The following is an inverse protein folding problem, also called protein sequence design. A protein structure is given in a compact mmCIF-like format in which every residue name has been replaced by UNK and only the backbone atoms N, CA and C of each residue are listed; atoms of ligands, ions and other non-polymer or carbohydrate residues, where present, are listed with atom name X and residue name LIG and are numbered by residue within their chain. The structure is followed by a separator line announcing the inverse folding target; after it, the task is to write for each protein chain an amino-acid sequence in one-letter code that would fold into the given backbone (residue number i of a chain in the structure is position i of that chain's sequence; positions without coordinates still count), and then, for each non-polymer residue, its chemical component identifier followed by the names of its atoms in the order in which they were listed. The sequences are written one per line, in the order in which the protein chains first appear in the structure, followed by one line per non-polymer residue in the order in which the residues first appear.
data_IF_321739197488
#
_entry.id   IF_321739197488
#
_cell.length_a   1.000
_cell.length_b   1.000
_cell.length_c   1.000
_cell.angle_alpha   90.00
_cell.angle_beta   90.00
_cell.angle_gamma   90.00
#
_symmetry.space_group_name_H-M   'P 1'
#
loop_
_entity.id
_entity.type
_entity.pdbx_description
1 polymer ?
#
# COMPACT_ATOMS: atom_id res chain seq x y z
N UNK A 1 -5.85 20.04 10.81
CA UNK A 1 -5.20 20.85 9.68
C UNK A 1 -5.50 19.93 8.60
N UNK A 2 -6.00 19.95 7.29
CA UNK A 2 -5.88 19.20 6.47
C UNK A 2 -4.78 19.28 5.22
N UNK A 3 -4.20 18.33 4.81
CA UNK A 3 -2.94 17.90 4.43
C UNK A 3 -3.34 18.55 2.78
N UNK A 4 -2.29 19.15 1.94
CA UNK A 4 -2.74 18.95 0.71
C UNK A 4 -2.84 17.61 -0.25
N UNK A 5 -3.37 17.25 -1.08
CA UNK A 5 -3.99 16.22 -1.80
C UNK A 5 -2.62 16.37 -2.37
N UNK A 6 -1.96 17.04 -2.92
CA UNK A 6 -0.79 16.56 -3.68
C UNK A 6 0.43 17.81 -3.40
N UNK A 7 2.18 17.61 -2.97
CA UNK A 7 2.76 18.05 -3.53
C UNK A 7 3.57 18.38 -4.02
N UNK A 8 4.03 19.86 -4.17
CA UNK A 8 4.95 20.22 -5.33
C UNK A 8 6.44 19.82 -4.56
N UNK A 9 7.26 19.38 -4.55
CA UNK A 9 8.39 18.92 -4.22
C UNK A 9 9.61 19.44 -4.70
N UNK A 10 11.13 19.60 -4.29
CA UNK A 10 12.28 20.55 -4.90
C UNK A 10 12.89 19.11 -5.45
N UNK A 11 13.97 18.82 -6.36
CA UNK A 11 14.96 17.81 -6.39
C UNK A 11 15.41 18.19 -5.15
N UNK A 12 15.47 16.36 -4.68
CA UNK A 12 16.19 15.90 -3.55
C UNK A 12 15.66 15.56 -2.58
N UNK A 13 13.87 16.00 -2.40
CA UNK A 13 13.37 15.71 -1.92
C UNK A 13 13.03 14.01 -1.52
N UNK A 14 12.76 13.80 -2.84
CA UNK A 14 12.86 12.10 -3.33
C UNK A 14 13.91 10.93 -2.63
N UNK A 15 14.85 11.74 -2.03
CA UNK A 15 16.46 10.71 -1.45
C UNK A 15 16.10 10.96 -0.12
N UNK A 16 15.48 11.56 0.33
CA UNK A 16 14.83 11.55 1.85
C UNK A 16 14.28 10.27 2.58
N UNK A 17 14.89 9.43 3.35
CA UNK A 17 14.55 8.49 4.06
C UNK A 17 14.76 8.59 5.61
N UNK A 18 13.66 8.20 6.61
CA UNK A 18 13.68 8.80 7.67
C UNK A 18 12.95 8.57 9.08
N UNK A 19 12.92 7.82 9.97
CA UNK A 19 12.28 7.24 10.95
C UNK A 19 11.25 7.84 11.39
N UNK A 20 10.75 9.05 11.41
CA UNK A 20 9.66 9.79 11.70
C UNK A 20 8.78 9.85 10.65
N UNK A 21 7.21 10.26 10.19
CA UNK A 21 6.55 10.11 9.13
C UNK A 21 7.24 11.43 8.86
N UNK A 22 7.20 11.40 7.17
CA UNK A 22 7.46 13.18 6.43
C UNK A 22 6.54 14.24 6.81
N UNK A 23 6.38 15.26 7.57
CA UNK A 23 5.81 16.01 7.63
C UNK A 23 4.11 15.81 8.81
N UNK A 24 4.26 14.35 9.12
CA UNK A 24 2.64 14.06 9.17
C UNK A 24 2.07 13.81 8.07
N UNK A 25 2.79 13.75 6.84
CA UNK A 25 1.77 13.48 5.93
C UNK A 25 1.22 12.26 5.78
N UNK A 26 -0.01 12.01 5.30
CA UNK A 26 -0.81 10.42 5.09
C UNK A 26 0.14 9.43 4.00
N UNK A 27 0.49 8.29 4.72
CA UNK A 27 1.12 7.79 3.71
C UNK A 27 -0.07 7.54 2.21
N UNK A 28 0.60 7.35 1.02
CA UNK A 28 0.20 7.19 -0.34
C UNK A 28 -0.14 9.05 -0.87
N UNK A 29 0.14 9.99 -0.46
CA UNK A 29 0.13 11.38 -0.57
C UNK A 29 1.30 11.31 -1.46
N UNK A 30 0.29 12.02 -3.06
CA UNK A 30 1.40 12.58 -3.90
C UNK A 30 2.08 13.35 -3.91
N UNK A 31 3.36 13.80 -4.30
CA UNK A 31 4.44 14.28 -4.42
C UNK A 31 5.14 14.40 -6.03
N UNK A 32 4.34 15.42 -6.78
CA UNK A 32 5.31 15.67 -7.81
C UNK A 32 6.46 16.91 -8.36
N UNK A 33 7.88 15.98 -8.77
CA UNK A 33 8.72 17.32 -9.15
C UNK A 33 8.64 18.06 -10.25
N UNK A 34 9.62 18.92 -10.15
CA UNK A 34 9.19 19.78 -11.48
C UNK A 34 9.49 19.24 -12.59
N UNK A 35 9.72 18.00 -13.11
CA UNK A 35 10.27 17.19 -13.94
C UNK A 35 9.29 16.11 -14.61
N UNK A 36 7.77 15.98 -13.67
CA UNK A 36 7.04 15.15 -13.97
C UNK A 36 7.14 13.82 -13.43
N UNK A 37 8.21 13.84 -12.68
CA UNK A 37 8.26 12.44 -11.95
C UNK A 37 6.89 12.36 -10.44
N UNK A 38 6.54 11.19 -10.29
CA UNK A 38 5.77 11.21 -9.29
C UNK A 38 6.20 10.17 -8.35
N UNK A 39 5.62 10.65 -7.17
CA UNK A 39 6.13 9.92 -5.81
C UNK A 39 5.32 9.46 -4.53
N UNK A 40 4.88 8.35 -4.05
CA UNK A 40 3.85 8.37 -3.04
C UNK A 40 4.62 8.29 -1.73
N UNK A 41 4.08 8.95 -0.58
CA UNK A 41 4.50 9.27 0.89
C UNK A 41 4.42 7.30 1.08
N UNK A 42 5.44 6.98 1.53
CA UNK A 42 5.77 5.42 2.05
C UNK A 42 6.63 4.96 3.41
N UNK A 43 6.13 3.92 3.82
CA UNK A 43 6.60 3.15 4.84
C UNK A 43 7.74 1.72 4.53
N UNK A 44 8.69 1.26 4.64
CA UNK A 44 9.23 0.38 4.75
C UNK A 44 8.68 -0.68 5.88
N UNK A 45 9.01 -1.70 5.04
CA UNK A 45 8.57 -2.84 6.32
C UNK A 45 9.58 -3.26 7.29
N UNK A 46 9.56 -4.25 7.80
CA UNK A 46 10.51 -5.34 9.07
C UNK A 46 12.03 -4.88 8.43
N UNK A 47 11.97 -5.27 7.08
CA UNK A 47 13.60 -5.37 5.97
C UNK A 47 13.60 -3.93 5.54
N UNK A 48 14.74 -3.80 5.22
CA UNK A 48 15.69 -2.43 4.84
C UNK A 48 15.06 -2.59 3.47
N UNK A 49 14.93 -1.30 2.53
CA UNK A 49 14.89 -2.06 1.05
C UNK A 49 16.30 -1.11 -0.03
N UNK A 50 16.51 -1.40 -0.62
CA UNK A 50 17.53 -1.00 -1.71
C UNK A 50 17.38 -0.33 -2.56
N UNK A 51 17.78 0.60 -2.79
CA UNK A 51 18.30 1.87 -3.87
C UNK A 51 17.81 0.88 -4.98
N UNK A 52 17.23 1.86 -5.91
CA UNK A 52 16.28 0.96 -7.56
C UNK A 52 15.79 -0.36 -7.56
N UNK A 53 15.21 -0.55 -6.28
CA UNK A 53 14.61 -1.82 -5.97
C UNK A 53 13.19 -1.85 -6.53
N UNK A 54 12.52 -2.52 -6.86
CA UNK A 54 10.82 -3.12 -7.05
C UNK A 54 10.08 -3.20 -6.50
N UNK A 55 9.61 -2.06 -5.40
CA UNK A 55 8.53 -2.34 -4.09
C UNK A 55 7.21 -2.85 -4.71
N UNK A 56 7.23 -4.08 -3.46
CA UNK A 56 5.39 -4.44 -3.30
C UNK A 56 4.77 -3.48 -2.02
N UNK A 57 3.23 -3.74 -2.42
CA UNK A 57 2.52 -3.99 -0.59
C UNK A 57 3.17 -4.91 0.16
N UNK A 58 2.42 -5.08 1.35
CA UNK A 58 3.25 -5.77 2.20
C UNK A 58 1.71 -7.25 2.13
N UNK A 59 1.83 -8.28 2.14
CA UNK A 59 0.57 -9.27 1.86
C UNK A 59 -0.33 -9.00 2.85
N UNK A 60 -1.69 -8.73 2.45
CA UNK A 60 -2.25 -7.91 3.94
C UNK A 60 -2.45 -8.78 5.27
N UNK A 61 -2.63 -8.58 6.00
CA UNK A 61 -2.24 -9.09 7.58
C UNK A 61 -3.39 -10.33 7.56
N UNK A 62 -3.47 -11.42 7.42
CA UNK A 62 -3.84 -12.41 7.15
C UNK A 62 -5.78 -12.40 8.41
N UNK A 63 -6.59 -12.53 8.42
CA UNK A 63 -7.84 -12.45 9.57
C UNK A 63 -8.44 -11.27 9.20
N UNK A 64 -7.71 -9.41 8.61
CA UNK A 64 -9.01 -8.86 8.88
C UNK A 64 -9.63 -8.34 7.20
N UNK A 65 -9.26 -8.97 6.51
CA UNK A 65 -9.85 -9.40 5.24
C UNK A 65 -11.14 -10.24 5.25
N UNK A 66 -12.54 -10.24 4.67
CA UNK A 66 -13.55 -10.61 4.44
C UNK A 66 -12.91 -12.01 4.11
N UNK A 67 -12.58 -12.87 5.14
CA UNK A 67 -12.30 -14.42 4.73
C UNK A 67 -13.96 -15.21 4.67
N UNK A 68 -14.38 -15.48 4.07
CA UNK A 68 -15.95 -16.35 4.65
C UNK A 68 -16.21 -16.69 6.02
N UNK A 69 -17.11 -16.30 6.02
CA UNK A 69 -17.59 -16.20 7.73
C UNK A 69 -16.85 -15.67 8.90
N UNK A 70 -15.85 -14.60 8.47
CA UNK A 70 -14.69 -14.24 9.58
C UNK A 70 -14.21 -12.33 9.87
N UNK A 71 -15.84 -12.13 8.97
CA UNK A 71 -15.17 -10.53 9.01
C UNK A 71 -15.47 -9.65 10.23
N UNK A 72 -14.96 -8.62 10.32
CA UNK A 72 -15.34 -7.68 11.37
C UNK A 72 -16.43 -7.61 11.34
N UNK A 73 -17.01 -7.38 12.24
CA UNK A 73 -18.89 -6.93 12.64
C UNK A 73 -18.92 -5.80 13.50
N UNK A 74 -19.47 -5.00 12.90
CA UNK A 74 -20.17 -3.81 13.60
C UNK A 74 -20.67 -4.25 15.10
N UNK A 75 -19.82 -3.70 16.39
CA UNK A 75 -19.97 -3.93 17.73
C UNK A 75 -21.82 -4.00 18.09
N UNK A 76 -22.26 -5.09 18.71
CA UNK A 76 -23.64 -4.95 19.53
C UNK A 76 -23.25 -4.17 20.39
N UNK A 77 -22.46 -3.88 21.30
CA UNK A 77 -22.51 -3.54 22.61
C UNK A 77 -22.11 -1.71 22.57
N UNK A 78 -21.89 -1.47 21.44
CA UNK A 78 -21.56 0.44 21.15
C UNK A 78 -23.04 1.24 20.53
N UNK A 79 -22.77 2.22 21.04
CA UNK A 79 -24.44 2.90 20.41
C UNK A 79 -24.04 4.12 18.75
N UNK A 80 -22.67 3.81 19.05
CA UNK A 80 -21.58 4.90 18.36
C UNK A 80 -21.12 4.72 16.39
N UNK A 81 -21.76 3.59 16.32
CA UNK A 81 -21.55 3.49 14.74
C UNK A 81 -23.02 4.18 13.79
N UNK A 82 -23.06 5.31 14.29
CA UNK A 82 -24.43 6.15 14.11
C UNK A 82 -23.77 6.56 12.49
N UNK A 83 -24.79 7.09 11.65
CA UNK A 83 -24.42 8.21 10.39
C UNK A 83 -23.83 9.37 11.43
N UNK A 84 -22.90 9.78 10.60
CA UNK A 84 -21.89 10.75 10.60
C UNK A 84 -20.45 10.55 11.57
N UNK A 85 -20.75 9.33 12.11
CA UNK A 85 -19.71 9.28 13.60
C UNK A 85 -18.68 8.94 13.03
N UNK A 86 -17.19 9.45 13.43
CA UNK A 86 -16.05 9.17 12.95
C UNK A 86 -15.35 7.66 13.72
N UNK A 87 -15.75 7.65 14.83
CA UNK A 87 -15.12 6.12 15.59
C UNK A 87 -15.96 5.08 14.99
N UNK A 88 -15.42 4.25 14.81
CA UNK A 88 -16.08 2.75 14.36
C UNK A 88 -16.02 1.79 15.06
N UNK A 89 -16.63 1.17 15.74
CA UNK A 89 -16.54 0.24 17.19
C UNK A 89 -17.07 -1.22 16.23
N UNK A 90 -15.98 -1.74 16.04
CA UNK A 90 -15.77 -3.37 15.05
C UNK A 90 -15.36 -4.55 16.65
N UNK A 91 -16.26 -5.44 16.61
CA UNK A 91 -15.85 -6.72 16.99
C UNK A 91 -14.59 -7.78 16.61
N UNK A 92 -13.66 -7.48 17.43
CA UNK A 92 -12.67 -8.55 16.91
C UNK A 92 -12.34 -10.04 17.78
N UNK A 93 -13.44 -10.69 17.21
CA UNK A 93 -13.66 -11.79 17.39
C UNK A 93 -12.42 -12.86 17.90
N UNK A 94 -11.11 -12.82 17.37
CA UNK A 94 -10.06 -13.53 17.20
C UNK A 94 -8.62 -12.95 16.85
N UNK A 95 -8.57 -11.91 16.88
CA UNK A 95 -7.51 -11.18 16.50
C UNK A 95 -6.79 -9.87 17.27
N UNK A 96 -5.74 -9.62 18.19
CA UNK A 96 -5.21 -8.80 18.63
C UNK A 96 -4.86 -7.84 17.38
N UNK A 97 -5.61 -6.43 17.73
CA UNK A 97 -5.27 -5.38 17.12
C UNK A 97 -3.91 -4.55 17.65
N UNK A 98 -2.76 -3.85 16.73
CA UNK A 98 -1.81 -3.18 16.93
C UNK A 98 -2.35 -1.70 16.99
N UNK A 99 -1.70 -0.86 17.51
CA UNK A 99 -2.16 0.47 17.74
C UNK A 99 -1.72 0.82 16.18
N UNK A 100 -2.77 1.52 15.55
CA UNK A 100 -2.19 2.30 14.07
C UNK A 100 -1.97 1.61 13.30
N UNK A 101 -2.31 0.23 13.02
CA UNK A 101 -1.91 -0.67 11.78
C UNK A 101 -2.79 -0.04 10.78
N UNK A 102 -3.81 0.07 10.77
CA UNK A 102 -4.62 -0.13 9.53
C UNK A 102 -4.54 2.49 9.34
N UNK A 103 -3.38 2.47 10.38
CA UNK A 103 -3.76 4.17 9.74
C UNK A 103 -3.18 4.33 8.14
N UNK A 104 -3.60 5.19 7.80
CA UNK A 104 -4.04 5.57 6.46
C UNK A 104 -4.86 5.18 5.33
N UNK A 105 -5.24 3.43 6.42
CA UNK A 105 -5.78 2.47 5.36
C UNK A 105 -6.83 2.81 5.09
N UNK A 106 -7.94 1.71 4.48
CA UNK A 106 -9.41 2.05 4.16
C UNK A 106 -10.48 0.77 5.27
N UNK A 107 -11.43 1.44 5.39
CA UNK A 107 -12.54 0.52 6.51
C UNK A 107 -13.46 0.38 5.01
N UNK A 108 -13.80 -0.91 4.42
CA UNK A 108 -15.01 -1.12 3.38
C UNK A 108 -15.73 -2.01 4.05
N UNK A 109 -16.97 -2.05 4.01
CA UNK A 109 -18.25 -2.21 4.31
C UNK A 109 -18.81 -3.36 2.78
N UNK A 110 -18.35 -4.87 3.42
CA UNK A 110 -18.53 -5.72 2.63
C UNK A 110 -19.76 -6.75 2.76
N UNK A 111 -20.43 -6.32 3.89
CA UNK A 111 -22.16 -7.17 3.76
C UNK A 111 -22.90 -7.00 5.07
N UNK A 112 -24.00 -7.08 5.01
CA UNK A 112 -24.68 -8.05 4.02
C UNK A 112 -24.99 -7.50 2.80
N UNK A 113 -25.06 -8.85 1.79
CA UNK A 113 -25.80 -8.35 0.47
C UNK A 113 -26.56 -7.41 0.08
N UNK A 114 -27.54 -7.70 0.94
CA UNK A 114 -28.52 -6.93 0.99
C UNK A 114 -28.86 -5.76 1.55
N UNK A 115 -27.42 -4.92 2.14
CA UNK A 115 -27.91 -3.83 2.62
C UNK A 115 -27.06 -2.76 1.78
N UNK A 116 -27.93 -1.15 1.47
CA UNK A 116 -28.04 -0.07 1.08
C UNK A 116 -26.23 0.13 0.79
N UNK A 117 -25.34 -0.20 1.75
CA UNK A 117 -24.23 0.57 2.00
C UNK A 117 -22.93 -0.40 1.47
N UNK A 118 -23.18 -1.22 0.97
CA UNK A 118 -22.44 -2.47 0.16
C UNK A 118 -21.36 -1.51 -0.68
N UNK A 119 -19.99 -1.52 -0.55
CA UNK A 119 -19.10 -0.62 -1.76
C UNK A 119 -18.81 0.58 -0.97
N UNK A 120 -19.40 1.52 0.18
CA UNK A 120 -18.55 2.62 0.97
C UNK A 120 -17.81 1.88 1.32
N UNK A 121 -16.29 3.27 1.40
CA UNK A 121 -15.21 2.80 1.66
C UNK A 121 -15.08 4.43 2.64
N UNK A 122 -14.12 4.14 3.57
CA UNK A 122 -13.97 5.24 4.33
C UNK A 122 -12.13 4.78 4.89
N UNK A 123 -11.68 6.46 4.68
CA UNK A 123 -10.33 6.22 5.02
C UNK A 123 -10.12 6.18 6.55
N UNK A 124 -9.07 5.18 6.95
CA UNK A 124 -9.06 5.21 8.36
C UNK A 124 -7.46 6.26 8.83
N UNK A 125 -8.05 7.07 9.73
CA UNK A 125 -7.28 8.33 10.55
C UNK A 125 -6.31 7.60 10.98
N UNK A 126 -6.57 6.28 12.09
CA UNK A 126 -5.90 5.37 12.42
C UNK A 126 -6.46 4.34 13.44
N UNK A 127 -6.63 3.09 14.38
CA UNK A 127 -7.23 2.31 15.19
C UNK A 127 -6.14 2.40 16.47
N UNK A 128 -7.30 2.44 17.76
CA UNK A 128 -6.81 1.68 19.23
C UNK A 128 -6.29 0.53 19.13
N UNK A 129 -5.25 0.10 19.97
CA UNK A 129 -5.15 -1.10 20.87
C UNK A 129 -5.85 -2.32 20.83
N UNK A 130 -6.19 -3.39 20.59
CA UNK A 130 -7.24 -4.08 21.32
C UNK A 130 -6.48 -6.17 21.21
N UNK A 131 -6.99 -6.20 22.33
CA UNK A 131 -6.29 -7.86 22.65
C UNK A 131 -7.14 -8.48 22.21
N UNK A 132 -6.42 -10.07 21.44
CA UNK A 132 -7.45 -10.89 21.29
C UNK A 132 -8.29 -11.01 22.27
N UNK A 133 -9.27 -10.76 22.40
CA UNK A 133 -10.39 -10.76 23.21
C UNK A 133 -11.56 -12.19 22.39
N UNK A 134 -11.91 -12.91 23.28
CA UNK A 134 -12.63 -14.17 22.67
C UNK A 134 -14.41 -13.37 22.38
N UNK A 135 -15.22 -14.15 22.06
CA UNK A 135 -16.69 -13.31 21.68
C UNK A 135 -16.75 -11.86 22.58
N UNK A 136 -16.71 -10.84 21.88
CA UNK A 136 -17.04 -10.02 22.75
C UNK A 136 -16.25 -8.33 22.99
N UNK A 137 -14.79 -8.35 22.29
CA UNK A 137 -14.04 -7.59 22.12
C UNK A 137 -14.17 -6.68 21.20
N UNK A 138 -14.61 -5.13 21.51
CA UNK A 138 -14.75 -4.13 20.46
C UNK A 138 -13.15 -3.54 19.67
N UNK A 139 -12.80 -3.08 19.11
CA UNK A 139 -11.56 -2.27 18.68
C UNK A 139 -12.62 -0.89 18.42
N UNK A 140 -11.60 0.30 18.56
CA UNK A 140 -12.27 1.61 17.67
C UNK A 140 -11.52 1.70 16.74
N UNK A 141 -11.95 2.32 15.72
CA UNK A 141 -11.50 2.44 14.53
C UNK A 141 -11.83 3.96 13.72
N UNK A 142 -10.65 4.85 14.14
CA UNK A 142 -10.88 6.42 13.56
C UNK A 142 -11.00 6.79 12.11
N UNK A 143 -11.83 7.05 11.73
CA UNK A 143 -12.12 7.58 10.53
C UNK A 143 -11.21 9.19 9.99
N UNK A 144 -10.92 9.62 9.17
CA UNK A 144 -11.03 10.98 9.01
C UNK A 144 -12.26 11.75 9.46
N UNK A 145 -11.85 12.73 9.84
CA UNK A 145 -13.23 14.00 10.05
C UNK A 145 -14.13 14.42 8.58
N UNK A 146 -13.09 14.44 7.95
CA UNK A 146 -13.49 14.71 6.38
C UNK A 146 -14.44 13.69 5.72
N UNK A 147 -14.12 12.02 6.12
CA UNK A 147 -14.73 10.97 5.69
C UNK A 147 -15.37 10.54 7.03
N UNK A 148 -16.61 10.95 7.39
CA UNK A 148 -17.40 10.07 8.57
C UNK A 148 -18.29 9.19 7.58
N UNK A 149 -18.95 8.12 8.59
CA UNK A 149 -20.15 7.03 8.28
C UNK A 149 -20.83 7.90 7.65
N UNK A 150 -21.83 7.75 6.44
CA UNK A 150 -22.42 8.32 5.36
C UNK A 150 -24.05 7.60 6.44
N UNK A 151 -23.81 6.56 6.69
CA UNK A 151 -25.16 5.40 7.19
C UNK A 151 -24.47 4.90 8.35
N UNK A 152 -25.68 4.32 8.99
CA UNK A 152 -25.83 3.63 10.45
C UNK A 152 -25.37 2.37 10.23
N UNK A 153 -23.99 2.04 10.66
CA UNK A 153 -23.70 0.45 10.81
C UNK A 153 -24.56 -0.63 11.51
N UNK A 154 -25.49 -1.27 11.43
CA UNK A 154 -26.21 -1.82 11.93
C UNK A 154 -25.64 -3.42 12.61
N UNK A 155 -25.81 -3.42 14.08
CA UNK A 155 -25.01 -4.29 14.96
C UNK A 155 -25.42 -5.94 14.50
N UNK A 156 -24.04 -6.09 14.74
CA UNK A 156 -23.77 -7.73 14.37
C UNK A 156 -24.34 -8.52 13.21
N UNK A 157 -24.54 -7.52 11.92
CA UNK A 157 -24.98 -7.68 10.88
C UNK A 157 -24.09 -7.23 9.60
N UNK A 158 -24.15 -6.00 10.35
CA UNK A 158 -22.40 -4.97 9.25
C UNK A 158 -21.26 -6.00 9.12
N UNK A 159 -21.03 -6.49 8.23
CA UNK A 159 -19.53 -6.53 7.96
C UNK A 159 -18.82 -5.81 7.25
N UNK A 160 -17.76 -5.38 8.35
CA UNK A 160 -16.71 -4.47 7.65
C UNK A 160 -15.43 -5.58 7.22
N UNK A 161 -14.43 -4.71 6.52
CA UNK A 161 -13.36 -5.52 6.34
C UNK A 161 -12.28 -3.96 6.16
N UNK A 162 -10.86 -4.78 7.07
CA UNK A 162 -9.94 -3.33 7.36
C UNK A 162 -8.93 -3.54 6.09
N UNK A 163 -8.30 -2.60 5.45
CA UNK A 163 -6.98 -3.08 4.82
C UNK A 163 -6.32 -1.72 4.77
N UNK A 164 -4.51 -2.21 5.27
CA UNK A 164 -3.75 -1.17 5.31
C UNK A 164 -3.65 -0.58 4.12
N UNK A 165 -3.19 0.73 4.19
CA UNK A 165 -2.34 1.37 3.32
C UNK A 165 -1.47 0.65 2.41
N UNK A 166 -1.85 0.62 1.17
CA UNK A 166 -0.91 -0.07 0.33
C UNK A 166 1.07 0.24 0.47
N UNK A 167 0.88 1.48 0.55
CA UNK A 167 2.12 2.37 0.85
C UNK A 167 3.00 1.87 2.60
N UNK A 168 2.12 1.26 3.33
CA UNK A 168 2.49 0.94 4.32
C UNK A 168 3.42 -0.54 4.66
N UNK A 169 4.25 -0.95 5.51
CA UNK A 169 5.26 -2.07 5.61
C UNK A 169 5.58 -2.20 4.39
N UNK A 170 5.74 -1.40 3.46
CA UNK A 170 6.54 -2.12 1.77
C UNK A 170 7.42 -2.92 1.81
N UNK A 171 7.69 -4.09 0.93
CA UNK A 171 8.50 -4.92 0.68
C UNK A 171 9.13 -4.97 -0.35
N UNK A 172 10.50 -5.23 -0.93
CA UNK A 172 11.04 -5.59 -2.32
C UNK A 172 10.29 -6.52 -2.52
N UNK A 173 9.98 -6.43 -3.85
CA UNK A 173 8.78 -7.10 -4.81
C UNK A 173 9.81 -8.80 -4.34
N UNK A 174 9.15 -9.48 -4.17
CA UNK A 174 9.64 -11.27 -4.05
C UNK A 174 9.48 -12.15 -5.84
N UNK A 175 10.32 -12.63 -6.19
CA UNK A 175 10.06 -13.10 -7.48
C UNK A 175 9.31 -14.85 -7.31
N UNK A 176 8.57 -15.23 -8.33
CA UNK A 176 8.03 -16.73 -8.10
C UNK A 176 6.93 -16.51 -7.23
N UNK A 177 6.40 -15.37 -5.94
CA UNK A 177 5.36 -15.27 -5.86
C UNK A 177 4.57 -13.76 -5.84
N UNK A 178 3.58 -14.39 -6.90
CA UNK A 178 2.03 -12.70 -6.85
C UNK A 178 1.56 -12.62 -5.69
N UNK A 179 2.42 -12.27 -5.03
CA UNK A 179 1.97 -11.47 -3.70
C UNK A 179 1.07 -10.41 -3.36
N UNK A 180 1.34 -9.39 -4.33
CA UNK A 180 0.80 -8.16 -4.61
C UNK A 180 1.49 -7.54 -5.52
N UNK A 181 0.47 -6.71 -6.69
CA UNK A 181 1.01 -5.65 -7.69
C UNK A 181 2.89 -5.18 -7.22
N UNK A 182 3.14 -4.54 -8.27
CA UNK A 182 4.35 -3.80 -8.22
C UNK A 182 3.93 -2.24 -8.03
N UNK A 183 4.03 -1.31 -6.83
CA UNK A 183 3.94 -0.18 -6.05
C UNK A 183 4.81 0.64 -6.49
N UNK A 184 6.42 0.55 -6.81
CA UNK A 184 6.93 1.58 -7.25
C UNK A 184 8.31 1.08 -7.09
N UNK A 185 9.35 1.99 -6.81
CA UNK A 185 10.71 2.12 -6.96
C UNK A 185 11.44 2.63 -5.89
N UNK A 186 12.39 2.03 -5.05
CA UNK A 186 13.00 3.08 -3.90
C UNK A 186 13.52 3.85 -4.43
N UNK A 187 13.64 5.16 -4.37
CA UNK A 187 15.26 5.84 -5.50
C UNK A 187 16.37 6.04 -4.15
N UNK A 188 16.45 5.54 -3.49
CA UNK A 188 16.94 5.25 -2.35
C UNK A 188 17.20 4.11 -1.43
N UNK A 189 18.48 3.64 -0.84
CA UNK A 189 18.44 2.54 0.03
C UNK A 189 17.12 3.12 1.57
N UNK A 190 16.36 2.49 1.80
CA UNK A 190 15.65 2.41 3.09
C UNK A 190 15.78 1.74 4.02
N UNK A 191 16.46 2.35 5.70
CA UNK A 191 16.02 1.25 6.67
C UNK A 191 15.16 0.62 7.27
N UNK A 192 14.49 -0.37 7.46
CA UNK A 192 13.45 -0.92 8.27
C UNK A 192 12.06 0.13 8.98
N UNK A 193 11.42 -0.31 8.75
CA UNK A 193 10.43 0.75 9.10
C UNK A 193 10.73 2.58 8.82
N UNK A 194 11.72 2.68 8.23
CA UNK A 194 11.88 4.32 7.63
C UNK A 194 10.88 4.85 6.60
N UNK A 195 10.29 5.61 6.51
CA UNK A 195 9.01 6.62 5.78
C UNK A 195 10.15 7.29 4.47
N UNK A 196 9.76 7.32 2.94
CA UNK A 196 10.07 7.71 2.03
C UNK A 196 9.35 7.69 1.27
N UNK A 197 10.10 8.88 -0.04
CA UNK A 197 9.22 8.87 -1.07
C UNK A 197 9.32 8.01 -1.98
N UNK A 198 8.37 6.81 -2.66
CA UNK A 198 8.15 5.92 -3.21
C UNK A 198 7.64 6.50 -4.99
N UNK A 199 8.62 6.05 -6.16
CA UNK A 199 8.80 6.27 -7.26
C UNK A 199 7.58 5.60 -7.97
N UNK A 200 6.87 6.59 -8.79
CA UNK A 200 5.54 5.36 -9.25
C UNK A 200 5.36 5.89 -10.57
N UNK A 201 6.25 7.13 -11.45
CA UNK A 201 6.07 7.65 -12.54
C UNK A 201 7.03 8.40 -12.94
N UNK A 202 7.81 8.26 -14.29
CA UNK A 202 8.44 9.35 -14.92
C UNK A 202 10.30 8.36 -14.83
N UNK A 203 10.87 9.11 -15.10
CA UNK A 203 12.56 8.80 -15.29
C UNK A 203 12.64 8.07 -13.85
N UNK A 204 13.50 6.85 -13.50
CA UNK A 204 13.69 5.83 -12.76
C UNK A 204 14.71 5.43 -12.64
N UNK A 205 16.29 5.40 -11.77
CA UNK A 205 16.59 4.27 -12.15
C UNK A 205 16.05 2.81 -11.39
N UNK A 206 16.39 1.67 -11.97
CA UNK A 206 15.94 0.75 -11.67
C UNK A 206 16.78 -0.57 -11.15
N UNK A 207 16.83 -1.20 -10.54
CA UNK A 207 17.79 -2.28 -10.75
C UNK A 207 17.25 -3.45 -11.55
N UNK A 208 18.05 -3.95 -12.76
CA UNK A 208 17.68 -5.04 -13.93
C UNK A 208 18.53 -6.34 -13.22
N UNK A 209 18.07 -6.76 -13.39
CA UNK A 209 17.94 -8.54 -13.33
C UNK A 209 19.06 -9.59 -14.11
N UNK A 210 19.19 -10.31 -14.65
CA UNK A 210 20.24 -11.03 -15.26
C UNK A 210 19.64 -11.03 -16.75
N UNK A 211 18.41 -10.72 -16.92
CA UNK A 211 18.42 -10.32 -18.51
C UNK A 211 18.51 -8.90 -19.01
N UNK A 212 19.15 -8.61 -19.88
CA UNK A 212 19.16 -7.35 -20.44
C UNK A 212 18.26 -6.49 -21.18
N UNK A 213 17.98 -5.57 -20.13
CA UNK A 213 16.82 -4.95 -21.00
C UNK A 213 17.51 -3.60 -22.25
N UNK A 214 16.54 -3.87 -23.45
CA UNK A 214 17.38 -2.95 -24.61
C UNK A 214 16.10 -1.78 -24.69
N UNK A 215 17.00 -0.68 -24.93
CA UNK A 215 16.16 0.44 -24.94
C UNK A 215 15.08 0.76 -26.56
N UNK A 216 13.83 0.95 -26.01
CA UNK A 216 12.50 1.42 -25.80
C UNK A 216 11.31 -0.15 -26.06
N UNK A 217 12.28 -0.81 -25.19
CA UNK A 217 11.92 -2.13 -24.95
C UNK A 217 11.23 -2.26 -23.56
N UNK A 218 9.55 -2.39 -23.89
CA UNK A 218 8.29 -2.79 -22.48
C UNK A 218 9.40 -3.59 -21.01
N UNK A 219 9.48 -3.23 -20.22
CA UNK A 219 10.03 -3.55 -18.93
C UNK A 219 8.82 -4.00 -18.12
N UNK A 220 9.11 -4.88 -17.53
CA UNK A 220 8.36 -5.49 -16.37
C UNK A 220 8.64 -6.08 -15.07
N UNK A 221 8.35 -6.38 -14.10
CA UNK A 221 9.18 -6.86 -12.89
C UNK A 221 9.78 -8.12 -12.92
N UNK A 222 10.97 -8.55 -12.31
CA UNK A 222 11.52 -9.53 -12.78
C UNK A 222 10.83 -10.71 -11.94
N UNK A 223 10.54 -11.89 -12.20
CA UNK A 223 10.25 -13.16 -11.38
C UNK A 223 10.72 -13.76 -11.12
N UNK A 224 12.23 -13.77 -11.39
CA UNK A 224 13.56 -14.56 -11.20
C UNK A 224 14.45 -14.21 -9.71
N UNK A 225 14.69 -12.68 -9.99
CA UNK A 225 15.59 -11.99 -9.29
C UNK A 225 14.73 -10.92 -8.51
N UNK A 226 14.63 -10.90 -7.12
CA UNK A 226 13.86 -10.20 -6.18
C UNK A 226 13.97 -8.28 -6.22
N UNK A 227 13.05 -8.00 -6.17
CA UNK A 227 13.30 -6.00 -6.46
C UNK A 227 13.93 -5.72 -7.85
N UNK A 228 14.24 -6.79 -8.78
CA UNK A 228 14.29 -6.31 -10.04
C UNK A 228 13.56 -6.17 -11.39
N UNK A 229 13.73 -6.00 -12.07
CA UNK A 229 13.22 -5.69 -13.34
C UNK A 229 14.24 -6.08 -14.67
N UNK A 230 13.43 -6.70 -15.45
CA UNK A 230 13.27 -7.62 -16.57
C UNK A 230 12.67 -6.88 -18.38
N UNK A 231 13.15 -7.61 -18.77
CA UNK A 231 12.90 -7.15 -20.11
C UNK A 231 11.29 -7.99 -20.34
N UNK A 232 10.66 -7.71 -21.06
CA UNK A 232 9.18 -8.34 -21.08
C UNK A 232 9.58 -9.13 -22.86
N UNK A 233 9.38 -9.83 -22.48
CA UNK A 233 9.22 -11.72 -23.28
C UNK A 233 8.62 -11.86 -23.86
N UNK A 234 8.35 -11.82 -25.06
CA UNK A 234 6.81 -12.45 -25.93
C UNK A 234 7.36 -14.06 -26.23
N UNK A 235 8.36 -14.17 -25.80
CA UNK A 235 8.93 -15.99 -25.73
C UNK A 235 8.22 -16.93 -25.37
N UNK A 236 7.65 -17.63 -26.69
CA UNK A 236 7.04 -18.54 -26.22
C UNK A 236 7.53 -19.64 -25.04
N UNK A 237 7.33 -20.08 -24.63
CA UNK A 237 7.65 -20.77 -23.05
C UNK A 237 8.15 -20.03 -21.74
N UNK A 238 8.11 -18.48 -21.31
CA UNK A 238 8.01 -17.93 -20.01
C UNK A 238 7.01 -18.04 -19.61
N UNK A 239 7.21 -18.45 -18.53
CA UNK A 239 5.88 -18.74 -17.68
C UNK A 239 5.78 -17.41 -16.65
N UNK A 240 6.27 -16.46 -16.87
CA UNK A 240 5.91 -15.17 -16.04
C UNK A 240 5.95 -14.43 -17.08
N UNK A 241 4.76 -13.66 -17.18
CA UNK A 241 4.11 -12.65 -17.15
C UNK A 241 4.42 -11.39 -16.30
N UNK A 242 5.30 -10.78 -16.28
CA UNK A 242 5.46 -9.45 -14.86
C UNK A 242 4.57 -8.46 -15.02
N UNK A 243 4.16 -7.65 -14.18
CA UNK A 243 3.86 -6.99 -14.19
C UNK A 243 4.28 -5.48 -14.82
N UNK A 244 3.68 -4.91 -16.27
CA UNK A 244 4.51 -3.84 -16.65
C UNK A 244 4.65 -2.52 -16.35
N UNK A 245 6.27 -2.62 -15.96
CA UNK A 245 6.88 -1.27 -14.70
C UNK A 245 6.79 -0.17 -16.22
N UNK A 246 7.34 0.16 -17.24
CA UNK A 246 7.50 1.00 -18.36
C UNK A 246 7.64 0.79 -19.76
N UNK A 247 9.21 1.30 -19.83
CA UNK A 247 10.03 1.40 -21.10
C UNK A 247 11.34 1.67 -20.48
N UNK A 248 12.59 1.18 -21.22
CA UNK A 248 13.89 0.86 -21.00
C UNK A 248 14.09 2.58 -22.08
N UNK A 249 14.85 3.76 -20.91
CA UNK A 249 15.82 4.74 -21.73
C UNK A 249 16.99 4.12 -21.80
N UNK A 250 17.50 3.36 -21.33
CA UNK A 250 19.10 2.57 -21.62
C UNK A 250 19.70 1.33 -21.40
N UNK A 251 20.19 0.56 -22.15
CA UNK A 251 20.75 -0.87 -22.02
C UNK A 251 21.83 -0.60 -21.14
N UNK A 252 22.35 -1.45 -20.07
CA UNK A 252 23.22 -1.73 -19.42
C UNK A 252 23.24 -3.41 -18.76
N UNK A 253 24.80 -3.90 -18.91
CA UNK A 253 25.16 -4.83 -18.30
C UNK A 253 24.02 -5.49 -17.12
N UNK A 254 23.84 -7.13 -17.39
CA UNK A 254 23.35 -7.50 -16.56
C UNK A 254 23.79 -6.90 -14.98
N UNK A 255 22.38 -7.11 -14.10
CA UNK A 255 22.61 -6.92 -13.00
C UNK A 255 23.25 -5.27 -11.90
N UNK A 256 22.96 -4.74 -13.22
CA UNK A 256 22.87 -3.19 -12.73
C UNK A 256 22.03 -2.18 -12.44
N UNK A 257 22.33 -1.29 -12.43
CA UNK A 257 20.41 -0.24 -12.55
C UNK A 257 21.14 -0.22 -13.90
N UNK A 258 19.62 0.42 -14.50
CA UNK A 258 19.30 1.35 -15.82
C UNK A 258 18.06 2.36 -15.56
N UNK A 259 18.06 3.51 -16.07
CA UNK A 259 16.84 4.35 -16.73
C UNK A 259 15.80 3.00 -17.36
N UNK A 260 14.80 3.63 -16.38
CA UNK A 260 13.04 3.43 -17.39
C UNK A 260 12.64 4.43 -17.22
N UNK A 261 11.76 4.35 -18.18
CA UNK A 261 10.20 5.47 -18.10
C UNK A 261 9.37 4.88 -17.21
N UNK A 262 8.78 5.06 -16.18
CA UNK A 262 8.15 4.67 -15.34
C UNK A 262 7.05 4.80 -15.59
N UNK A 263 5.40 3.92 -15.40
CA UNK A 263 4.29 4.32 -15.82
C UNK A 263 3.08 3.40 -15.44
N UNK A 264 3.46 3.61 -13.99
CA UNK A 264 2.35 3.08 -12.64
C UNK A 264 1.61 3.87 -12.27
N UNK A 265 1.42 5.42 -13.02
CA UNK A 265 0.42 6.18 -12.70
C UNK A 265 0.63 7.14 -13.87
#
# INVERSE_FOLDING_TARGET
MSHPNVIYGDYGDEKVAQSSKIGDIPLGTLMILADGRKFRAAQAGAAALSAGAVLACSAGAPGYGNLAGSGLKASATVTHNLAEATDVHVATSLLALTKDLFADGVLNIVGPAASTYIGHMYKVKGNEAAASVGVGGAATIHLYETDPLKVALAPTSCVVSLKKSPYKDMIIYAPNAIIAPPMGVAPVAVSASFYFWCQRSGEASVRQGATVCVVGMQVVNDLTEAGSVALALTAAGSTGRGDVMGYALEGQSASQAIAIYMTLE
#
